data_IF_947791725211
#
_entry.id   IF_947791725211
#
_cell.length_a   1.000
_cell.length_b   1.000
_cell.length_c   1.000
_cell.angle_alpha   90.00
_cell.angle_beta   90.00
_cell.angle_gamma   90.00
#
_symmetry.space_group_name_H-M   'P 1'
#
loop_
_entity.id
_entity.type
_entity.pdbx_description
1 polymer ?
#
# COMPACT_ATOMS: atom_id res chain seq x y z
N UNK A 1 -14.06 8.31 19.71
CA UNK A 1 -13.77 8.88 20.75
C UNK A 1 -11.85 9.20 20.16
N UNK A 2 -11.06 10.08 20.35
CA UNK A 2 -9.39 10.16 20.65
C UNK A 2 -9.14 10.77 22.06
N UNK A 3 -8.41 10.11 23.13
CA UNK A 3 -7.86 10.46 24.14
C UNK A 3 -6.78 10.99 24.16
N UNK A 4 -6.00 11.66 24.07
CA UNK A 4 -4.19 12.04 24.47
C UNK A 4 -4.15 11.80 26.13
N UNK A 5 -2.94 11.38 26.15
CA UNK A 5 -2.83 11.32 27.46
C UNK A 5 -1.19 12.51 27.70
N UNK A 6 -1.46 12.99 29.02
CA UNK A 6 0.32 13.48 29.36
C UNK A 6 1.20 13.06 29.20
N UNK A 7 2.02 13.63 28.55
CA UNK A 7 3.36 13.04 28.73
C UNK A 7 4.03 12.40 29.67
N UNK A 8 4.66 11.35 29.80
CA UNK A 8 4.98 10.81 31.11
C UNK A 8 4.06 10.52 32.26
N UNK A 9 2.72 10.19 31.65
CA UNK A 9 1.80 9.32 32.48
C UNK A 9 2.39 8.46 33.29
N UNK A 10 1.76 8.11 34.44
CA UNK A 10 2.63 6.83 34.70
C UNK A 10 1.54 5.31 34.62
N UNK A 11 2.64 4.45 34.24
CA UNK A 11 1.99 3.35 33.27
C UNK A 11 1.11 2.59 33.73
N UNK A 12 1.16 2.11 35.64
CA UNK A 12 0.35 1.83 36.28
C UNK A 12 -1.73 2.22 36.32
N UNK A 13 -1.18 3.94 36.15
CA UNK A 13 -2.29 4.61 36.14
C UNK A 13 -3.16 4.86 34.45
N UNK A 14 -2.14 4.71 33.71
CA UNK A 14 -2.74 4.76 32.19
C UNK A 14 -3.46 2.96 31.60
N UNK A 15 -2.88 2.07 32.85
CA UNK A 15 -3.32 0.69 32.89
C UNK A 15 -4.39 0.52 33.87
N UNK A 16 -4.88 0.85 34.19
CA UNK A 16 -6.25 1.23 35.55
C UNK A 16 -7.27 1.83 34.74
N UNK A 17 -7.04 3.04 33.92
CA UNK A 17 -7.89 3.82 33.02
C UNK A 17 -8.20 2.82 32.06
N UNK A 18 -7.40 2.41 31.23
CA UNK A 18 -7.63 1.16 30.29
C UNK A 18 -8.35 0.25 30.57
N UNK A 19 -8.54 -0.34 31.83
CA UNK A 19 -8.87 -1.13 32.36
C UNK A 19 -10.42 -1.45 32.53
N UNK A 20 -10.74 0.05 33.02
CA UNK A 20 -12.22 1.20 33.36
C UNK A 20 -12.74 0.96 32.16
N UNK A 21 -11.91 1.96 30.95
CA UNK A 21 -12.53 1.78 29.94
C UNK A 21 -13.12 0.80 29.15
N UNK A 22 -12.46 -0.37 29.38
CA UNK A 22 -12.54 -1.96 28.94
C UNK A 22 -14.01 -2.64 29.49
N UNK A 23 -13.89 -2.02 31.06
CA UNK A 23 -15.01 -2.58 31.83
C UNK A 23 -15.99 -1.83 31.04
N UNK A 24 -16.44 -0.72 30.72
CA UNK A 24 -17.39 -0.06 29.96
C UNK A 24 -17.60 -0.43 28.69
N UNK A 25 -17.38 -1.57 27.99
CA UNK A 25 -17.20 -2.16 27.01
C UNK A 25 -16.88 -1.59 25.44
N UNK A 26 -15.79 -0.86 25.95
CA UNK A 26 -15.30 0.20 24.94
C UNK A 26 -13.66 -0.75 24.55
N UNK A 27 -13.68 -1.16 23.10
CA UNK A 27 -12.20 -1.27 22.66
C UNK A 27 -11.31 -0.21 22.92
N UNK A 28 -9.56 -0.49 22.58
CA UNK A 28 -9.20 0.58 22.87
C UNK A 28 -7.63 -0.07 21.87
N UNK A 29 -7.62 0.95 20.80
CA UNK A 29 -6.29 0.93 20.11
C UNK A 29 -5.18 2.07 20.92
N UNK A 30 -4.78 1.49 21.61
CA UNK A 30 -3.23 1.78 22.09
C UNK A 30 -2.27 2.21 21.25
N UNK A 31 -1.66 3.73 20.99
CA UNK A 31 -0.97 4.29 20.19
C UNK A 31 -0.15 5.13 20.95
N UNK A 32 1.08 4.49 20.92
CA UNK A 32 2.94 4.95 21.72
C UNK A 32 3.22 5.68 20.51
N UNK A 33 2.88 6.99 20.10
CA UNK A 33 4.55 7.63 19.06
C UNK A 33 5.46 8.25 20.17
N UNK A 34 6.55 8.75 19.19
CA UNK A 34 7.49 9.28 20.02
C UNK A 34 6.95 10.65 20.42
N UNK A 35 6.23 11.09 20.63
CA UNK A 35 5.86 12.33 21.18
C UNK A 35 4.45 12.66 21.92
N UNK A 36 3.76 11.53 21.67
CA UNK A 36 1.94 11.29 22.28
C UNK A 36 1.88 9.91 22.61
N UNK A 37 1.05 9.71 23.31
CA UNK A 37 0.61 8.71 23.88
C UNK A 37 -1.25 9.12 23.66
N UNK A 38 -1.67 7.78 22.85
CA UNK A 38 -3.02 8.48 22.23
C UNK A 38 -3.93 6.75 22.27
N UNK A 39 -5.41 6.54 23.18
CA UNK A 39 -5.47 5.78 23.27
C UNK A 39 -6.74 6.23 22.34
N UNK A 40 -7.67 5.75 21.16
CA UNK A 40 -8.59 5.59 20.56
C UNK A 40 -9.49 4.34 20.74
N UNK A 41 -10.88 5.06 21.59
CA UNK A 41 -11.91 4.17 21.51
C UNK A 41 -12.78 3.72 20.38
N UNK A 42 -12.27 2.91 20.23
CA UNK A 42 -13.80 1.97 19.31
C UNK A 42 -15.35 1.20 20.29
N UNK A 43 -16.33 1.72 19.46
CA UNK A 43 -17.17 1.36 19.78
C UNK A 43 -18.03 2.82 19.69
N UNK A 44 -19.55 2.59 20.38
CA UNK A 44 -20.33 3.71 20.46
C UNK A 44 -20.13 4.86 21.93
N UNK A 45 -19.65 5.44 21.38
CA UNK A 45 -18.65 6.47 22.62
C UNK A 45 -19.88 7.99 22.75
N UNK A 46 -20.67 7.77 22.13
CA UNK A 46 -22.20 8.95 22.33
C UNK A 46 -22.43 9.04 23.67
N UNK A 47 -22.40 8.03 24.47
CA UNK A 47 -23.00 7.89 25.97
C UNK A 47 -21.65 8.44 27.16
N UNK A 48 -20.45 8.74 26.28
CA UNK A 48 -19.24 8.57 26.87
C UNK A 48 -18.89 9.98 27.29
N UNK A 49 -19.23 10.67 28.79
CA UNK A 49 -19.20 12.36 29.13
C UNK A 49 -17.77 12.89 28.92
N UNK A 50 -17.41 13.78 27.84
CA UNK A 50 -16.02 14.52 27.62
C UNK A 50 -15.56 14.74 29.18
N UNK A 51 -16.42 15.08 29.92
CA UNK A 51 -16.06 15.71 31.45
C UNK A 51 -15.46 14.83 32.34
N UNK A 52 -16.49 13.72 31.97
CA UNK A 52 -15.67 12.53 32.51
C UNK A 52 -14.17 11.84 32.24
N UNK A 53 -14.12 11.98 31.33
CA UNK A 53 -12.73 11.67 30.38
C UNK A 53 -11.64 12.08 30.82
N UNK A 54 -11.69 13.65 30.68
CA UNK A 54 -11.32 15.08 31.04
C UNK A 54 -10.53 14.88 32.74
N UNK A 55 -11.58 14.59 33.40
CA UNK A 55 -11.35 14.47 35.09
C UNK A 55 -10.42 13.19 35.25
N UNK A 56 -9.88 12.54 34.23
CA UNK A 56 -8.98 11.58 34.68
C UNK A 56 -7.69 12.26 34.71
N UNK A 57 -7.12 12.02 35.67
CA UNK A 57 -5.55 12.77 35.77
C UNK A 57 -4.42 12.47 34.89
N UNK A 58 -4.44 11.37 34.09
CA UNK A 58 -3.15 10.84 32.93
C UNK A 58 -4.46 11.50 31.61
N UNK A 59 -5.33 12.15 31.51
CA UNK A 59 -5.77 12.22 30.31
C UNK A 59 -5.51 14.01 30.73
N UNK A 60 -4.37 14.34 28.96
CA UNK A 60 -4.44 15.71 28.55
C UNK A 60 -5.81 16.44 28.03
N UNK A 61 -6.29 16.05 26.81
CA UNK A 61 -7.31 16.29 26.10
C UNK A 61 -7.78 14.79 25.60
N UNK A 62 -9.63 15.45 24.81
CA UNK A 62 -10.21 13.94 24.67
C UNK A 62 -10.94 15.45 23.37
N UNK A 63 -11.38 14.31 22.54
CA UNK A 63 -12.00 14.66 21.17
C UNK A 63 -13.02 13.66 20.35
N UNK A 64 -14.00 13.65 20.44
CA UNK A 64 -14.70 12.81 19.30
C UNK A 64 -14.38 12.82 17.82
N UNK A 65 -14.13 11.79 17.54
CA UNK A 65 -13.77 11.98 15.82
C UNK A 65 -14.46 11.20 15.06
N UNK A 66 -15.57 12.13 13.71
CA UNK A 66 -16.68 11.42 13.35
C UNK A 66 -16.26 10.37 12.31
N UNK A 67 -15.14 10.66 11.27
CA UNK A 67 -14.37 9.37 10.26
C UNK A 67 -14.95 8.37 10.63
N UNK A 68 -15.13 7.41 9.59
CA UNK A 68 -15.62 6.51 10.18
C UNK A 68 -14.83 5.37 10.41
N UNK A 69 -13.93 5.38 9.76
CA UNK A 69 -12.36 4.73 9.62
C UNK A 69 -11.68 5.39 10.90
N UNK A 70 -11.09 4.17 11.52
CA UNK A 70 -10.57 4.41 13.15
C UNK A 70 -9.12 3.64 13.23
N UNK A 71 -8.71 2.56 13.22
CA UNK A 71 -7.04 2.06 12.82
C UNK A 71 -6.28 2.68 11.38
N UNK A 72 -6.89 3.10 10.37
CA UNK A 72 -6.50 3.70 9.18
C UNK A 72 -6.55 5.47 9.52
N UNK A 73 -6.92 5.74 10.59
CA UNK A 73 -7.03 7.38 10.89
C UNK A 73 -5.87 8.24 11.28
N UNK A 74 -5.30 8.85 10.69
CA UNK A 74 -4.10 9.73 11.35
C UNK A 74 -3.87 10.09 12.97
N UNK A 75 -6.04 10.28 12.87
CA UNK A 75 -5.51 11.01 14.21
C UNK A 75 -5.46 9.63 15.17
N UNK A 76 -5.79 8.68 15.21
CA UNK A 76 -5.34 7.39 16.09
C UNK A 76 -3.86 6.88 15.91
N UNK A 77 -3.58 7.33 15.27
CA UNK A 77 -2.35 6.93 14.82
C UNK A 77 -1.06 8.63 14.45
N UNK A 78 -0.83 9.28 14.99
CA UNK A 78 -0.05 10.18 14.80
C UNK A 78 1.34 10.12 13.53
N UNK A 79 2.01 9.50 14.05
CA UNK A 79 2.92 8.62 13.45
C UNK A 79 3.14 8.40 12.16
N UNK A 80 3.85 8.47 10.83
CA UNK A 80 3.58 7.71 9.61
C UNK A 80 4.05 6.01 10.11
N UNK A 81 3.32 5.44 9.24
CA UNK A 81 3.60 3.49 9.33
C UNK A 81 4.69 3.50 8.35
N UNK A 82 5.63 2.69 8.65
CA UNK A 82 6.55 1.89 7.95
C UNK A 82 6.33 0.06 7.62
N UNK A 83 6.33 0.13 6.52
CA UNK A 83 5.57 -1.06 6.20
C UNK A 83 7.33 -2.12 5.66
N UNK A 84 7.67 -3.01 6.63
CA UNK A 84 8.27 -3.90 5.92
C UNK A 84 8.17 -5.16 4.86
N UNK A 85 8.50 -5.34 3.44
CA UNK A 85 8.13 -5.90 2.52
C UNK A 85 10.06 -6.65 2.71
N UNK A 86 10.35 -7.75 2.72
CA UNK A 86 11.17 -9.11 2.97
C UNK A 86 12.70 -8.14 3.21
N UNK A 87 13.05 -6.98 4.28
CA UNK A 87 13.65 -6.14 4.72
C UNK A 87 13.79 -4.90 4.06
N UNK A 88 12.48 -4.40 2.50
CA UNK A 88 12.86 -3.15 1.89
C UNK A 88 11.36 -2.70 3.00
N UNK A 89 11.93 -1.42 3.51
CA UNK A 89 10.77 -0.42 4.07
C UNK A 89 9.98 0.75 2.92
N UNK A 90 8.66 0.90 3.58
CA UNK A 90 7.62 1.83 2.40
C UNK A 90 7.12 2.55 3.21
N UNK A 91 7.14 4.07 3.45
CA UNK A 91 7.00 5.29 4.01
C UNK A 91 7.75 5.31 5.28
N UNK A 92 7.30 6.48 6.10
CA UNK A 92 8.47 6.77 7.23
C UNK A 92 9.46 7.90 6.88
N UNK A 93 9.81 8.25 5.25
CA UNK A 93 11.30 8.51 5.03
C UNK A 93 11.43 7.67 4.35
N UNK A 94 11.08 6.42 3.54
CA UNK A 94 11.73 5.59 3.19
C UNK A 94 10.91 5.66 1.72
N UNK A 95 11.43 5.09 0.57
CA UNK A 95 10.95 5.20 -0.73
C UNK A 95 11.34 4.30 -1.27
N UNK A 96 10.32 2.61 -1.75
CA UNK A 96 10.13 1.84 -2.26
C UNK A 96 10.02 1.84 -4.09
N UNK A 97 10.70 1.49 -4.94
CA UNK A 97 10.46 0.70 -6.41
C UNK A 97 9.96 -0.26 -6.60
N UNK A 98 9.12 -0.76 -7.13
CA UNK A 98 8.41 -2.26 -7.24
C UNK A 98 8.62 -2.09 -8.74
N UNK A 99 9.11 -2.76 -9.43
CA UNK A 99 9.12 -3.08 -10.94
C UNK A 99 9.54 -4.47 -11.71
N UNK A 100 9.13 -4.85 -12.96
CA UNK A 100 8.83 -5.96 -13.37
C UNK A 100 7.34 -5.80 -14.22
N UNK A 101 7.44 -7.38 -15.06
CA UNK A 101 6.39 -7.02 -16.03
C UNK A 101 5.05 -6.66 -15.44
N UNK A 102 4.71 -6.54 -16.35
CA UNK A 102 2.92 -6.21 -16.03
C UNK A 102 2.42 -8.02 -15.80
N UNK A 103 2.65 -9.36 -16.54
CA UNK A 103 2.78 -10.64 -16.43
C UNK A 103 3.66 -11.81 -16.91
N UNK A 104 3.80 -12.38 -15.71
CA UNK A 104 4.95 -13.19 -15.79
C UNK A 104 4.23 -14.20 -17.18
N UNK A 105 5.69 -14.05 -17.69
CA UNK A 105 4.97 -15.19 -19.52
C UNK A 105 5.96 -16.31 -19.50
N UNK A 106 7.57 -16.03 -18.73
CA UNK A 106 7.87 -16.98 -19.42
C UNK A 106 9.31 -16.86 -18.13
N UNK A 107 10.03 -17.89 -18.04
CA UNK A 107 11.36 -18.21 -17.24
C UNK A 107 12.38 -17.12 -17.63
N UNK A 108 12.73 -17.23 -18.68
CA UNK A 108 13.38 -16.44 -19.31
C UNK A 108 13.28 -14.91 -19.00
N UNK A 109 11.59 -14.31 -19.60
CA UNK A 109 11.27 -13.30 -19.45
C UNK A 109 11.61 -12.69 -17.56
N UNK A 110 11.14 -13.24 -17.06
CA UNK A 110 10.51 -12.90 -15.80
C UNK A 110 11.72 -12.69 -15.01
N UNK A 111 13.10 -13.89 -15.12
CA UNK A 111 14.46 -13.73 -14.61
C UNK A 111 15.14 -12.31 -15.11
N UNK A 112 15.22 -12.65 -16.64
CA UNK A 112 15.67 -11.20 -17.49
C UNK A 112 15.45 -9.65 -16.81
N UNK A 113 13.84 -9.74 -16.89
CA UNK A 113 13.94 -8.49 -16.27
C UNK A 113 13.86 -8.17 -14.61
N UNK A 114 13.85 -9.25 -14.13
CA UNK A 114 13.74 -8.86 -12.61
C UNK A 114 15.76 -8.60 -12.56
N UNK A 115 16.57 -9.17 -13.39
CA UNK A 115 17.53 -8.68 -12.93
C UNK A 115 17.97 -7.21 -13.50
N UNK A 116 17.54 -7.22 -14.18
CA UNK A 116 17.80 -5.35 -15.07
C UNK A 116 17.06 -4.32 -14.16
N UNK A 117 15.71 -5.09 -13.82
CA UNK A 117 15.56 -3.97 -12.53
C UNK A 117 16.03 -3.83 -11.25
N UNK A 118 16.07 -4.71 -10.34
CA UNK A 118 17.11 -4.89 -9.47
C UNK A 118 18.80 -3.87 -9.43
N UNK A 119 19.71 -4.41 -10.79
CA UNK A 119 20.52 -3.51 -10.96
C UNK A 119 20.07 -2.32 -10.90
N UNK A 120 19.20 -1.72 -12.04
CA UNK A 120 18.73 -0.52 -12.20
C UNK A 120 18.71 0.16 -10.70
N UNK A 121 17.85 -0.42 -9.14
CA UNK A 121 17.32 -0.12 -7.79
C UNK A 121 16.10 -0.49 -7.48
N UNK A 122 15.47 -1.11 -8.51
CA UNK A 122 14.25 -1.50 -7.95
C UNK A 122 14.36 -2.13 -6.23
N UNK A 123 13.23 -2.13 -5.55
CA UNK A 123 13.73 -2.88 -4.26
C UNK A 123 12.79 -4.16 -4.36
N UNK A 124 11.82 -3.96 -4.92
CA UNK A 124 10.70 -5.18 -5.07
C UNK A 124 10.66 -5.72 -6.08
N UNK A 125 10.64 -6.83 -6.46
CA UNK A 125 9.94 -7.69 -7.79
C UNK A 125 8.56 -7.74 -7.91
N UNK A 126 7.95 -6.86 -9.23
CA UNK A 126 6.59 -7.09 -9.10
C UNK A 126 6.24 -8.07 -10.83
N UNK A 127 5.00 -8.51 -10.28
CA UNK A 127 4.78 -9.67 -11.70
C UNK A 127 3.09 -10.27 -11.37
N UNK A 128 2.38 -10.31 -12.61
CA UNK A 128 1.13 -10.88 -12.11
C UNK A 128 1.33 -12.35 -12.84
N UNK A 129 0.72 -12.92 -11.60
CA UNK A 129 1.06 -14.43 -12.06
C UNK A 129 -0.51 -15.08 -11.98
N UNK A 130 -1.16 -14.15 -11.97
CA UNK A 130 -2.95 -14.08 -12.51
C UNK A 130 -3.26 -12.87 -12.87
N UNK A 131 -4.41 -12.66 -13.52
CA UNK A 131 -5.06 -11.59 -14.55
C UNK A 131 -5.86 -11.25 -14.52
N UNK A 132 -6.52 -10.49 -14.53
CA UNK A 132 -7.97 -9.62 -14.03
C UNK A 132 -8.04 -9.05 -15.58
N UNK A 133 -9.30 -10.42 -16.21
CA UNK A 133 -9.23 -9.81 -17.99
C UNK A 133 -10.25 -9.94 -17.78
N UNK A 134 -11.20 -8.30 -18.75
CA UNK A 134 -12.33 -7.93 -19.39
C UNK A 134 -12.78 -9.43 -19.81
N UNK A 135 -12.25 -9.58 -21.22
CA UNK A 135 -12.14 -10.30 -22.08
C UNK A 135 -11.48 -11.79 -21.63
N UNK A 136 -12.94 -12.94 -21.53
CA UNK A 136 -12.38 -14.04 -20.78
C UNK A 136 -11.02 -14.88 -21.95
N UNK A 137 -11.35 -14.37 -23.40
CA UNK A 137 -10.70 -15.18 -24.35
C UNK A 137 -8.82 -14.35 -24.52
N UNK A 138 -8.67 -13.34 -23.58
CA UNK A 138 -7.47 -12.66 -23.20
C UNK A 138 -6.68 -13.76 -22.18
N UNK A 139 -4.98 -13.28 -22.34
CA UNK A 139 -4.08 -14.36 -21.26
C UNK A 139 -4.56 -14.24 -20.17
N UNK A 140 -4.96 -15.09 -19.02
CA UNK A 140 -5.71 -15.02 -17.94
C UNK A 140 -4.42 -15.50 -16.89
N UNK A 141 -3.00 -15.12 -17.12
CA UNK A 141 -1.67 -15.34 -16.31
C UNK A 141 -1.59 -17.18 -16.18
N UNK A 142 -0.36 -17.30 -16.01
CA UNK A 142 0.48 -18.64 -15.67
C UNK A 142 -0.12 -19.02 -14.51
N UNK A 143 -0.86 -18.57 -13.49
CA UNK A 143 -1.21 -19.12 -12.59
C UNK A 143 -0.03 -19.31 -11.31
N UNK A 144 -0.44 -20.91 -11.50
CA UNK A 144 0.67 -21.54 -10.08
C UNK A 144 1.69 -21.19 -10.61
N UNK A 145 2.23 -21.98 -12.10
CA UNK A 145 3.56 -21.83 -12.56
C UNK A 145 4.34 -20.13 -12.24
N UNK A 146 3.06 -19.10 -12.73
CA UNK A 146 3.93 -17.88 -12.93
C UNK A 146 4.10 -17.50 -11.30
N UNK A 147 3.46 -17.96 -10.56
CA UNK A 147 4.34 -17.72 -8.80
C UNK A 147 5.25 -19.27 -8.64
N UNK A 148 5.51 -19.99 -9.37
CA UNK A 148 6.87 -21.00 -9.25
C UNK A 148 8.12 -20.38 -10.12
N UNK A 149 7.77 -19.29 -11.48
CA UNK A 149 8.69 -18.38 -11.75
C UNK A 149 8.77 -17.08 -11.31
N UNK A 150 8.41 -17.23 -10.42
CA UNK A 150 8.29 -15.48 -9.37
C UNK A 150 9.72 -15.69 -8.41
N UNK A 151 9.14 -16.80 -7.69
CA UNK A 151 10.48 -18.05 -6.73
C UNK A 151 11.56 -17.96 -7.39
N UNK A 152 11.62 -18.20 -8.76
CA UNK A 152 13.21 -18.39 -9.53
C UNK A 152 13.22 -17.78 -9.91
N UNK A 153 12.88 -16.62 -10.22
CA UNK A 153 13.35 -15.07 -10.30
C UNK A 153 14.07 -14.41 -8.72
N UNK A 154 12.83 -14.54 -7.94
CA UNK A 154 13.37 -14.14 -6.48
C UNK A 154 14.87 -14.77 -6.15
N UNK A 155 14.84 -16.10 -6.18
CA UNK A 155 16.14 -16.64 -6.12
C UNK A 155 17.14 -16.55 -6.63
N UNK A 156 17.39 -15.53 -7.46
CA UNK A 156 18.57 -15.81 -8.41
C UNK A 156 18.66 -13.94 -7.92
N UNK A 157 18.10 -12.96 -7.35
CA UNK A 157 17.95 -11.53 -7.63
C UNK A 157 17.85 -11.34 -5.81
N UNK A 158 17.37 -12.06 -4.90
CA UNK A 158 16.98 -12.21 -4.03
C UNK A 158 15.79 -10.74 -3.85
N UNK A 159 15.68 -9.99 -4.36
CA UNK A 159 14.45 -9.14 -4.17
C UNK A 159 12.79 -9.73 -3.62
N UNK A 160 12.31 -9.20 -2.77
CA UNK A 160 10.86 -9.61 -1.95
C UNK A 160 9.69 -9.80 -3.94
N UNK A 161 9.21 -10.32 -3.19
CA UNK A 161 8.19 -10.63 -4.56
C UNK A 161 6.49 -9.85 -4.19
N UNK A 162 6.13 -8.78 -4.95
CA UNK A 162 4.97 -8.76 -5.03
C UNK A 162 3.79 -8.95 -6.45
N UNK A 163 2.81 -9.61 -5.88
CA UNK A 163 2.00 -10.18 -6.82
C UNK A 163 0.43 -10.00 -6.63
N UNK A 164 -0.49 -10.14 -7.52
CA UNK A 164 -1.75 -9.87 -7.58
C UNK A 164 -2.73 -10.92 -7.30
N UNK A 165 -3.24 -11.20 -5.88
CA UNK A 165 -4.49 -12.01 -5.31
C UNK A 165 -5.46 -11.79 -6.06
N UNK A 166 -6.11 -12.73 -6.68
CA UNK A 166 -8.11 -12.53 -7.26
C UNK A 166 -8.55 -12.65 -6.60
N UNK A 167 -8.92 -14.09 -5.62
CA UNK A 167 -9.84 -14.31 -4.70
C UNK A 167 -9.34 -15.13 -3.17
N UNK A 168 -10.09 -15.44 -2.21
CA UNK A 168 -9.83 -16.05 -1.23
C UNK A 168 -9.01 -17.86 -1.68
N UNK A 169 -9.49 -18.50 -2.61
CA UNK A 169 -8.94 -19.66 -2.92
C UNK A 169 -7.88 -19.73 -3.57
N UNK A 170 -7.35 -18.72 -4.02
CA UNK A 170 -5.87 -18.62 -4.49
C UNK A 170 -4.92 -18.47 -3.09
N UNK A 171 -5.40 -17.98 -1.91
CA UNK A 171 -4.09 -17.85 -0.71
C UNK A 171 -3.17 -18.70 -0.11
N UNK A 172 -3.76 -20.43 -0.25
CA UNK A 172 -2.87 -21.03 0.14
C UNK A 172 -1.70 -21.05 -1.11
N UNK A 173 -2.02 -20.91 -2.12
CA UNK A 173 -0.49 -20.89 -3.56
C UNK A 173 -0.28 -19.73 -2.64
N UNK A 174 -0.53 -18.47 -2.68
CA UNK A 174 0.16 -17.71 -2.28
C UNK A 174 1.50 -17.76 -0.84
N UNK A 175 0.78 -18.44 0.09
CA UNK A 175 1.30 -18.71 1.37
C UNK A 175 2.74 -20.04 0.79
N UNK A 176 2.32 -20.39 -0.01
CA UNK A 176 3.27 -22.07 -0.17
C UNK A 176 4.09 -20.95 -1.18
N UNK A 177 4.09 -20.22 -1.87
CA UNK A 177 4.99 -19.35 -2.75
C UNK A 177 5.97 -18.58 -2.05
N UNK A 178 5.56 -18.13 -0.33
CA UNK A 178 5.47 -17.13 0.22
C UNK A 178 6.04 -15.90 -0.39
N UNK A 179 4.25 -15.29 -1.15
CA UNK A 179 4.79 -14.03 -1.80
C UNK A 179 4.94 -13.14 -0.62
N UNK A 180 5.68 -12.09 -0.37
CA UNK A 180 6.30 -10.90 0.45
C UNK A 180 5.20 -9.96 0.64
N UNK A 181 4.53 -9.93 -0.40
CA UNK A 181 3.47 -8.71 -0.61
C UNK A 181 2.04 -8.97 -0.89
N UNK A 182 1.05 -9.00 -1.08
CA UNK A 182 -0.25 -9.47 -1.35
C UNK A 182 -0.84 -8.19 -2.41
N UNK A 183 -0.91 -7.96 -3.39
CA UNK A 183 -1.53 -7.18 -4.38
C UNK A 183 -3.07 -7.25 -4.26
N UNK A 184 -3.50 -6.35 -3.81
CA UNK A 184 -5.08 -6.05 -4.31
C UNK A 184 -5.61 -5.33 -5.33
N UNK A 185 -6.23 -5.84 -6.49
CA UNK A 185 -6.62 -4.91 -7.56
C UNK A 185 -7.25 -4.29 -7.40
N UNK A 186 -7.20 -3.18 -8.00
CA UNK A 186 -8.59 -1.85 -8.51
C UNK A 186 -9.36 -2.56 -8.50
N UNK A 187 -9.44 -3.35 -9.37
CA UNK A 187 -11.38 -4.25 -9.33
C UNK A 187 -12.06 -4.96 -7.77
N UNK A 188 -10.56 -5.30 -7.13
CA UNK A 188 -10.95 -6.10 -6.00
C UNK A 188 -11.25 -5.05 -4.73
N UNK A 189 -10.69 -3.86 -4.99
CA UNK A 189 -10.42 -2.73 -3.65
C UNK A 189 -11.98 -3.02 -2.72
N UNK A 190 -13.46 -3.01 -3.22
CA UNK A 190 -14.70 -2.99 -2.49
C UNK A 190 -14.51 -4.58 -1.83
N UNK A 191 -13.61 -6.04 -2.70
CA UNK A 191 -14.42 -7.36 -2.53
C UNK A 191 -13.90 -7.17 -0.79
N UNK A 192 -14.73 -7.07 -0.13
CA UNK A 192 -14.61 -6.74 1.29
C UNK A 192 -14.41 -8.85 2.03
N UNK A 193 -15.08 -9.44 1.11
CA UNK A 193 -14.31 -10.75 1.81
C UNK A 193 -13.14 -11.07 1.52
N UNK A 194 -12.20 -10.77 0.48
CA UNK A 194 -11.08 -10.58 0.30
C UNK A 194 -10.27 -9.73 1.43
N UNK A 195 -10.48 -8.80 1.46
CA UNK A 195 -10.02 -7.91 2.09
C UNK A 195 -10.26 -8.47 3.23
N UNK A 196 -10.97 -9.13 4.17
CA UNK A 196 -10.74 -9.83 5.34
C UNK A 196 -9.92 -10.70 5.22
N UNK A 197 -10.14 -11.84 4.40
CA UNK A 197 -9.01 -13.01 4.00
C UNK A 197 -7.63 -12.93 4.34
N UNK A 198 -7.47 -11.62 3.21
CA UNK A 198 -6.27 -11.07 3.72
C UNK A 198 -5.33 -10.47 4.92
N UNK A 199 -6.49 -9.49 5.67
CA UNK A 199 -6.67 -8.91 6.74
C UNK A 199 -6.10 -10.41 8.03
N UNK A 200 -6.47 -11.48 8.13
CA UNK A 200 -5.82 -12.35 8.82
C UNK A 200 -4.96 -13.05 9.01
N UNK A 201 -3.80 -12.24 7.55
CA UNK A 201 -2.84 -13.16 6.88
C UNK A 201 -1.31 -11.92 7.60
N UNK A 202 -0.43 -12.70 8.22
CA UNK A 202 0.57 -11.72 9.12
C UNK A 202 1.68 -11.38 7.42
N UNK A 203 1.06 -10.82 6.13
CA UNK A 203 1.79 -10.71 4.84
C UNK A 203 1.04 -9.63 4.58
N UNK A 204 2.40 -8.19 4.18
CA UNK A 204 2.28 -7.24 3.70
C UNK A 204 1.14 -6.74 2.58
N UNK A 205 0.16 -6.05 2.08
CA UNK A 205 -1.02 -5.91 1.44
C UNK A 205 -0.69 -4.75 0.74
N UNK A 206 -0.66 -4.43 -0.58
CA UNK A 206 -0.78 -3.27 -1.48
C UNK A 206 -2.28 -3.24 -1.92
N UNK A 207 -2.84 -2.25 -1.84
CA UNK A 207 -4.17 -1.83 -1.86
C UNK A 207 -4.29 -0.71 -3.18
N UNK A 208 -5.00 -1.10 -4.29
CA UNK A 208 -4.36 -0.04 -5.48
C UNK A 208 -6.24 0.27 -5.50
N UNK A 209 -6.03 1.21 -5.24
CA UNK A 209 -7.47 2.39 -5.16
C UNK A 209 -8.20 1.69 -6.68
N UNK A 210 -9.37 1.84 -6.70
CA UNK A 210 -10.72 1.56 -7.75
C UNK A 210 -10.89 2.70 -8.83
N UNK A 211 -11.36 2.30 -9.85
CA UNK A 211 -10.88 3.04 -11.27
C UNK A 211 -12.08 4.49 -10.72
N UNK A 212 -13.43 4.19 -9.67
CA UNK A 212 -14.18 5.30 -9.67
C UNK A 212 -14.25 5.78 -8.20
N UNK A 213 -13.24 4.95 -7.19
CA UNK A 213 -13.53 5.21 -6.12
C UNK A 213 -13.22 6.76 -5.37
N UNK A 214 -13.37 7.46 -4.21
CA UNK A 214 -12.91 7.97 -3.76
C UNK A 214 -12.30 7.78 -2.38
N UNK A 215 -11.15 8.62 -1.98
CA UNK A 215 -10.25 8.65 -1.17
C UNK A 215 -10.72 7.46 0.11
N UNK A 216 -11.70 8.13 0.89
CA UNK A 216 -12.85 7.52 1.32
C UNK A 216 -12.96 5.95 1.89
N UNK A 217 -13.64 5.94 0.08
CA UNK A 217 -13.91 4.76 0.28
C UNK A 217 -12.61 3.53 0.25
N UNK A 218 -11.02 4.39 -0.70
CA UNK A 218 -9.57 3.66 -0.62
C UNK A 218 -9.41 3.15 0.91
N UNK A 219 -9.53 4.17 1.86
CA UNK A 219 -8.63 4.11 3.32
C UNK A 219 -10.09 3.07 4.12
N UNK A 220 -11.82 3.48 3.84
CA UNK A 220 -12.46 2.57 4.36
C UNK A 220 -12.19 1.17 4.33
N UNK A 221 -11.84 0.79 3.17
CA UNK A 221 -10.76 -0.68 2.43
C UNK A 221 -9.89 -0.78 3.40
N UNK A 222 -8.92 -0.37 3.57
CA UNK A 222 -7.44 -0.10 4.48
C UNK A 222 -8.08 -0.96 5.71
N UNK A 223 -9.28 -0.39 6.10
CA UNK A 223 -9.72 -0.04 7.26
C UNK A 223 -10.60 -1.66 7.87
N UNK A 224 -11.12 -2.56 6.74
CA UNK A 224 -11.31 -3.47 6.47
C UNK A 224 -10.30 -4.29 7.09
N UNK A 225 -8.88 -4.38 6.09
CA UNK A 225 -8.00 -5.08 6.26
C UNK A 225 -7.45 -5.00 7.87
N UNK A 226 -7.03 -3.96 7.83
CA UNK A 226 -6.19 -3.51 9.04
C UNK A 226 -7.28 -3.98 10.79
N UNK A 227 -8.70 -4.31 10.49
CA UNK A 227 -9.74 -4.34 11.35
C UNK A 227 -9.20 -5.76 11.89
N UNK A 228 -9.01 -7.13 10.94
CA UNK A 228 -9.02 -8.43 10.87
C UNK A 228 -7.66 -8.07 11.47
N UNK A 229 -7.03 -7.36 12.12
CA UNK A 229 -5.70 -7.57 12.57
C UNK A 229 -4.56 -7.83 11.74
N UNK A 230 -4.25 -7.04 10.35
CA UNK A 230 -3.08 -6.83 9.74
C UNK A 230 -2.51 -5.41 9.43
N UNK A 231 -2.31 -4.70 10.09
CA UNK A 231 -2.18 -3.03 9.90
C UNK A 231 -0.96 -3.14 8.63
N UNK A 232 0.00 -3.89 8.49
CA UNK A 232 1.04 -3.93 7.06
C UNK A 232 0.29 -3.64 5.47
N UNK A 233 -0.18 -2.20 5.79
CA UNK A 233 -0.90 -1.83 4.12
C UNK A 233 -0.47 -0.56 3.88
N UNK A 234 -0.35 -0.76 2.22
CA UNK A 234 0.05 0.19 1.56
C UNK A 234 -0.98 0.56 0.69
N UNK A 235 -1.59 1.73 0.79
CA UNK A 235 -2.23 2.43 -0.64
C UNK A 235 -1.66 2.76 -1.39
N UNK A 236 -1.73 2.05 -2.88
CA UNK A 236 -1.73 2.79 -4.37
C UNK A 236 -2.92 3.95 -4.99
N UNK A 237 -1.93 4.71 -5.17
CA UNK A 237 -2.67 5.32 -6.34
C UNK A 237 -2.39 5.20 -7.43
N UNK A 238 -3.26 5.15 -8.94
CA UNK A 238 -3.26 4.22 -10.04
C UNK A 238 -3.67 4.89 -11.30
N UNK A 239 -5.00 6.44 -10.81
CA UNK A 239 -5.07 6.72 -11.74
C UNK A 239 -6.81 6.08 -11.57
N UNK A 240 -7.40 7.49 -11.66
CA UNK A 240 -9.27 7.25 -11.93
C UNK A 240 -10.02 7.26 -13.40
N UNK A 241 -11.27 6.72 -13.23
CA UNK A 241 -11.82 7.16 -14.39
C UNK A 241 -12.40 8.68 -14.60
N UNK A 242 -11.93 9.42 -15.78
CA UNK A 242 -12.72 10.66 -16.04
C UNK A 242 -13.57 10.88 -17.21
N UNK A 243 -13.40 11.96 -17.51
CA UNK A 243 -13.93 12.13 -18.81
C UNK A 243 -13.03 12.65 -20.11
N UNK A 244 -11.89 12.72 -19.87
CA UNK A 244 -10.45 12.42 -20.71
C UNK A 244 -10.18 10.89 -20.89
N UNK A 245 -10.16 10.79 -21.89
CA UNK A 245 -9.87 9.88 -23.12
C UNK A 245 -8.30 9.56 -23.43
N UNK A 246 -7.95 10.61 -23.48
CA UNK A 246 -6.35 10.35 -24.64
C UNK A 246 -5.31 9.49 -23.33
N UNK A 247 -5.69 8.97 -22.45
CA UNK A 247 -4.95 8.23 -21.54
C UNK A 247 -6.08 7.09 -20.67
N UNK A 248 -5.20 6.53 -20.63
CA UNK A 248 -5.90 5.30 -19.77
C UNK A 248 -6.85 6.06 -18.82
N UNK A 249 -6.20 6.29 -17.49
CA UNK A 249 -7.22 7.19 -16.45
C UNK A 249 -6.23 8.73 -16.02
N UNK A 250 -7.22 9.54 -15.50
CA UNK A 250 -6.19 10.43 -14.53
C UNK A 250 -5.35 10.32 -13.49
N UNK A 251 -4.38 10.56 -13.39
CA UNK A 251 -3.61 10.14 -12.10
C UNK A 251 -3.86 11.32 -11.34
N UNK A 252 -4.37 10.89 -10.12
CA UNK A 252 -5.01 11.63 -9.31
C UNK A 252 -3.86 12.00 -7.89
N UNK A 253 -2.72 13.06 -8.48
CA UNK A 253 -1.49 13.40 -7.72
C UNK A 253 -1.72 13.98 -6.68
N UNK A 254 -3.10 14.40 -6.89
CA UNK A 254 -3.81 15.52 -5.02
C UNK A 254 -4.06 14.22 -3.98
N UNK A 255 -4.46 13.36 -4.64
CA UNK A 255 -4.58 12.29 -3.42
C UNK A 255 -3.77 11.70 -2.22
N UNK A 256 -2.19 11.79 -3.28
CA UNK A 256 -0.96 11.69 -1.87
C UNK A 256 -1.39 12.67 -0.46
N UNK A 257 -1.08 14.05 -1.10
CA UNK A 257 -1.15 15.00 0.17
C UNK A 257 -2.47 14.44 1.27
N UNK A 258 -3.64 14.37 0.43
CA UNK A 258 -5.04 14.17 1.10
C UNK A 258 -4.74 13.07 1.68
N UNK A 259 -4.36 11.75 1.18
CA UNK A 259 -4.34 10.53 2.14
C UNK A 259 -3.32 10.49 3.44
N UNK A 260 -2.21 11.64 3.11
CA UNK A 260 -1.13 11.39 4.08
C UNK A 260 -1.78 12.40 5.38
N UNK A 261 -3.20 13.23 4.90
CA UNK A 261 -3.78 14.16 5.74
C UNK A 261 -4.54 13.67 6.79
N UNK A 262 -5.17 12.28 5.81
CA UNK A 262 -6.31 11.52 6.46
C UNK A 262 -5.73 10.12 7.17
N UNK A 263 -4.98 9.33 6.70
CA UNK A 263 -3.78 8.22 6.82
C UNK A 263 -3.01 8.57 7.38
N UNK A 264 -2.07 7.27 8.04
CA UNK A 264 -0.67 6.89 8.13
C UNK A 264 -0.34 6.25 7.49
N UNK A 265 -0.93 5.31 6.82
CA UNK A 265 -0.32 4.62 5.81
C UNK A 265 0.63 4.88 4.79
N UNK A 266 1.47 3.95 4.20
CA UNK A 266 2.23 4.44 3.25
C UNK A 266 1.25 4.77 1.76
N UNK A 267 1.79 5.81 1.12
CA UNK A 267 0.81 6.19 -0.23
C UNK A 267 2.21 5.76 -1.72
N UNK A 268 1.81 4.96 -2.03
CA UNK A 268 2.91 4.58 -3.20
C UNK A 268 1.75 4.82 -4.54
N UNK A 269 2.48 5.67 -5.72
CA UNK A 269 1.65 5.94 -7.18
C UNK A 269 2.18 4.45 -8.12
N UNK A 270 1.18 4.30 -9.07
CA UNK A 270 1.46 3.66 -10.30
C UNK A 270 1.08 4.25 -11.52
N UNK A 271 2.38 4.89 -12.04
CA UNK A 271 2.08 5.54 -13.28
C UNK A 271 1.77 4.94 -14.49
N UNK A 272 2.22 3.74 -14.74
CA UNK A 272 2.02 3.27 -15.34
C UNK A 272 0.49 2.82 -15.70
N UNK A 273 0.07 2.56 -14.78
CA UNK A 273 -1.52 1.69 -14.91
C UNK A 273 -2.25 3.11 -15.18
N UNK A 274 -2.03 4.03 -15.02
CA UNK A 274 -2.94 5.31 -14.22
C UNK A 274 -2.57 5.93 -16.43
N UNK A 275 -1.65 6.21 -16.82
CA UNK A 275 -1.42 6.68 -18.35
C UNK A 275 -1.53 5.40 -19.05
N UNK A 276 -1.73 4.34 -18.86
CA UNK A 276 -1.41 3.07 -19.89
C UNK A 276 -0.65 3.50 -21.21
N UNK A 277 -0.02 4.28 -20.98
CA UNK A 277 1.60 4.95 -22.34
C UNK A 277 2.27 5.03 -21.61
N UNK A 278 3.40 4.55 -22.25
CA UNK A 278 5.11 4.30 -21.80
C UNK A 278 5.75 5.73 -21.57
N UNK A 279 5.87 6.50 -22.40
CA UNK A 279 6.54 8.03 -22.84
C UNK A 279 5.93 8.88 -21.17
N UNK A 280 4.60 8.96 -21.49
CA UNK A 280 3.90 10.19 -19.78
C UNK A 280 4.36 8.84 -18.53
N UNK A 281 5.21 7.65 -18.25
CA UNK A 281 5.62 7.23 -16.81
C UNK A 281 6.55 8.13 -16.45
N UNK A 282 7.87 8.32 -17.07
CA UNK A 282 8.53 9.08 -16.54
C UNK A 282 8.18 10.48 -15.95
N UNK A 283 7.51 11.19 -16.81
CA UNK A 283 7.32 12.59 -16.17
C UNK A 283 5.99 12.44 -14.65
N UNK A 284 5.37 11.57 -14.83
CA UNK A 284 4.47 10.97 -13.64
C UNK A 284 5.13 10.55 -13.05
N UNK A 285 6.33 9.65 -12.87
CA UNK A 285 7.15 9.19 -12.01
C UNK A 285 7.76 10.32 -10.61
N UNK A 286 8.31 11.03 -11.56
CA UNK A 286 8.89 12.58 -10.70
C UNK A 286 7.71 13.25 -10.28
N UNK A 287 6.81 13.20 -10.68
CA UNK A 287 5.53 14.01 -9.79
C UNK A 287 5.38 13.56 -8.69
N UNK A 288 5.21 11.94 -8.82
CA UNK A 288 5.28 11.22 -7.47
C UNK A 288 5.98 11.52 -6.23
N UNK A 289 7.04 11.79 -7.37
CA UNK A 289 8.25 11.89 -5.82
C UNK A 289 8.44 13.38 -5.74
N UNK A 290 8.17 14.11 -6.23
CA UNK A 290 7.78 15.77 -5.85
C UNK A 290 6.56 16.00 -4.65
N UNK A 291 5.48 15.29 -5.02
CA UNK A 291 4.38 15.41 -4.16
C UNK A 291 4.17 14.81 -2.81
N UNK A 292 5.47 13.71 -2.53
CA UNK A 292 5.60 13.42 -1.09
C UNK A 292 5.37 11.63 -1.28
N UNK A 293 4.80 11.06 -2.22
CA UNK A 293 4.77 9.78 -2.29
C UNK A 293 5.69 8.85 -1.83
N UNK A 294 5.64 7.69 -1.47
CA UNK A 294 6.25 6.75 -0.33
C UNK A 294 7.02 5.76 -0.96
N UNK A 295 6.36 5.42 -2.82
CA UNK A 295 6.99 4.76 -3.84
C UNK A 295 6.24 4.87 -5.06
N UNK A 296 7.27 3.99 -6.01
CA UNK A 296 6.43 3.52 -7.12
C UNK A 296 6.37 2.43 -7.76
N UNK A 297 5.36 2.16 -8.60
CA UNK A 297 5.06 0.59 -9.24
C UNK A 297 5.41 0.81 -10.46
N UNK A 298 6.23 0.10 -11.41
CA UNK A 298 6.61 0.72 -12.53
C UNK A 298 6.75 -0.67 -13.30
N UNK A 299 5.73 -0.72 -14.55
CA UNK A 299 6.28 -1.75 -15.51
C UNK A 299 7.17 -1.88 -16.60
N UNK A 300 7.65 -2.84 -16.18
CA UNK A 300 8.64 -3.06 -17.44
C UNK A 300 8.95 -4.20 -17.62
N UNK A 301 9.28 -4.57 -19.42
CA UNK A 301 9.10 -5.90 -19.56
C UNK A 301 10.42 -5.47 -21.29
N UNK A 302 11.25 -6.68 -21.09
CA UNK A 302 11.86 -7.09 -22.39
C UNK A 302 11.52 -6.49 -23.88
N UNK A 303 10.60 -6.98 -24.15
CA UNK A 303 10.26 -6.67 -25.23
C UNK A 303 8.09 -6.04 -25.01
N UNK A 304 8.19 -4.57 -25.01
CA UNK A 304 6.89 -3.79 -24.66
C UNK A 304 5.77 -4.65 -25.69
N UNK A 305 6.53 -4.84 -27.02
CA UNK A 305 5.78 -4.93 -28.43
C UNK A 305 4.95 -6.23 -28.36
N UNK A 306 5.91 -7.50 -27.75
CA UNK A 306 5.37 -8.91 -27.61
C UNK A 306 5.12 -9.18 -26.43
N UNK A 307 4.63 -8.17 -25.75
CA UNK A 307 4.01 -8.50 -24.30
C UNK A 307 2.25 -8.81 -24.09
N UNK A 308 2.45 -10.05 -23.56
CA UNK A 308 0.86 -10.77 -23.37
C UNK A 308 -0.33 -9.86 -22.73
N UNK A 309 -0.06 -8.81 -22.40
CA UNK A 309 -0.48 -7.90 -21.15
C UNK A 309 0.28 -6.44 -21.30
N UNK A 310 -0.61 -5.23 -21.45
CA UNK A 310 -0.38 -4.06 -20.93
C UNK A 310 1.12 -3.33 -21.58
N UNK A 311 1.29 -3.39 -23.00
CA UNK A 311 3.19 -3.54 -22.71
C UNK A 311 3.04 -2.11 -23.66
N UNK A 312 1.60 -1.42 -23.97
CA UNK A 312 1.63 -0.01 -24.42
C UNK A 312 2.68 0.74 -23.26
N UNK A 313 2.15 0.64 -21.78
CA UNK A 313 2.27 1.05 -21.26
C UNK A 313 3.97 0.58 -19.93
N UNK A 314 4.24 -0.46 -20.25
CA UNK A 314 6.05 -0.79 -20.26
C UNK A 314 6.90 -0.24 -20.38
N UNK A 315 7.92 0.33 -19.89
CA UNK A 315 9.20 0.54 -20.23
C UNK A 315 9.45 -0.71 -20.79
N UNK A 316 10.80 -0.20 -21.29
CA UNK A 316 12.13 -1.23 -21.38
C UNK A 316 12.87 -0.91 -20.25
N UNK A 317 14.31 -2.30 -20.08
CA UNK A 317 14.89 -2.04 -19.35
C UNK A 317 15.69 -1.00 -18.94
N UNK A 318 16.05 -0.38 -20.57
CA UNK A 318 16.92 0.91 -20.81
C UNK A 318 16.18 2.43 -20.18
N UNK A 319 15.05 2.04 -20.88
CA UNK A 319 14.22 3.19 -20.11
C UNK A 319 13.66 3.43 -18.63
N UNK A 320 13.68 1.89 -18.15
CA UNK A 320 13.51 2.02 -16.50
C UNK A 320 15.27 2.70 -16.02
N UNK A 321 16.34 2.13 -16.68
CA UNK A 321 17.53 2.37 -16.22
C UNK A 321 17.36 4.07 -16.11
N UNK A 322 17.42 4.51 -17.00
CA UNK A 322 16.97 6.11 -17.22
C UNK A 322 16.18 7.07 -16.31
N UNK A 323 15.23 6.55 -16.21
CA UNK A 323 13.78 6.93 -15.01
C UNK A 323 14.80 6.66 -14.18
N UNK A 324 15.32 5.64 -13.34
CA UNK A 324 16.02 5.63 -11.78
C UNK A 324 17.15 6.20 -11.83
N UNK A 325 17.70 6.90 -12.99
CA UNK A 325 19.13 7.81 -13.03
C UNK A 325 18.08 9.34 -12.37
N UNK A 326 17.56 8.95 -12.91
CA UNK A 326 16.77 10.75 -12.68
C UNK A 326 15.87 10.83 -11.51
N UNK A 327 15.18 9.74 -11.06
CA UNK A 327 14.61 10.10 -9.49
C UNK A 327 15.45 9.90 -8.40
N UNK A 328 16.73 9.50 -8.36
CA UNK A 328 17.40 8.97 -7.65
C UNK A 328 17.54 10.77 -6.89
N UNK A 329 18.36 11.29 -7.45
CA UNK A 329 19.39 12.69 -6.84
C UNK A 329 17.21 13.01 -6.51
N UNK A 330 16.47 13.46 -7.46
CA UNK A 330 15.28 14.02 -6.82
C UNK A 330 14.67 12.93 -5.30
N UNK A 331 14.86 11.89 -5.31
CA UNK A 331 14.43 11.20 -3.63
C UNK A 331 15.52 12.07 -2.73
N UNK A 332 16.86 12.28 -2.58
CA UNK A 332 17.88 12.63 -2.10
C UNK A 332 17.65 14.17 -1.64
N UNK A 333 16.64 15.28 -2.82
CA UNK A 333 16.62 16.49 -2.82
C UNK A 333 15.14 16.51 -1.82
N UNK A 334 14.20 15.88 -1.84
CA UNK A 334 13.28 15.68 -1.00
C UNK A 334 13.31 14.87 0.27
N UNK A 335 14.58 14.46 0.67
CA UNK A 335 14.41 14.01 2.08
C UNK A 335 14.00 12.35 2.11
N UNK A 336 13.80 11.79 0.87
CA UNK A 336 13.17 10.54 1.00
C UNK A 336 14.75 9.21 0.61
N UNK A 337 14.78 8.15 1.28
CA UNK A 337 15.91 7.35 1.78
C UNK A 337 15.53 5.86 0.25
N UNK A 338 16.12 5.68 -1.23
CA UNK A 338 15.53 4.75 -1.31
C UNK A 338 16.30 3.32 -0.69
N UNK A 339 15.34 2.15 -0.97
CA UNK A 339 15.91 1.14 -0.38
C UNK A 339 16.28 0.38 -1.31
#
# INVERSE_FOLDING_TARGET
MIIVLKQHAPADKVEAFCKELNGMGYQINDSVGSDTHILGLIGDTKALAESWVLANPVVETCRRVSEPYKKANRKFHPDDTVVDVGGHKIGGGYFAVMSGPCSVESKEQITFVAQRVQAAGASILRGGAFKPRTSPYSFQGLRAEGLELLQEARAVTGQPIVTELMNNEHIPLFLDAKVDMIQIGARNMQNFELLKAVGKLNVPVLLKRGLSSTLEELVMSAEYIMAEGNPNVVLCERGIRTFETSMRNTLDISAVPMLKKMTHLPVVIDPSHAAGIAFMVPALAQAAVAVGADGLMIETHNDPAKAKSDGAQSLTPDQFDTLMATIKPELEFFGKKLN
#
